data_IF_136632461191
#
_entry.id   IF_136632461191
#
_cell.length_a   1.000
_cell.length_b   1.000
_cell.length_c   1.000
_cell.angle_alpha   90.00
_cell.angle_beta   90.00
_cell.angle_gamma   90.00
#
_symmetry.space_group_name_H-M   'P 1'
#
loop_
_entity.id
_entity.type
_entity.pdbx_description
1 polymer ?
#
# COMPACT_ATOMS: atom_id res chain seq x y z
N UNK A 1 -9.14 14.43 -11.70
CA UNK A 1 -9.25 12.88 -11.56
C UNK A 1 -10.07 12.44 -10.51
N UNK A 2 -9.76 12.93 -9.25
CA UNK A 2 -10.67 12.24 -7.83
C UNK A 2 -11.51 11.99 -7.93
N UNK A 3 -12.57 13.41 -8.30
CA UNK A 3 -13.80 13.69 -8.58
C UNK A 3 -14.28 12.66 -9.76
N UNK A 4 -13.72 12.22 -10.65
CA UNK A 4 -14.53 11.51 -12.09
C UNK A 4 -14.51 10.02 -11.40
N UNK A 5 -13.15 9.53 -10.62
CA UNK A 5 -13.24 8.15 -10.03
C UNK A 5 -14.51 7.79 -9.30
N UNK A 6 -14.75 8.97 -8.21
CA UNK A 6 -15.93 8.57 -6.90
C UNK A 6 -17.38 8.77 -7.41
N UNK A 7 -17.53 9.66 -8.59
CA UNK A 7 -18.53 9.84 -9.09
C UNK A 7 -19.28 8.71 -10.08
N UNK A 8 -18.12 8.02 -10.90
CA UNK A 8 -17.82 6.71 -11.89
C UNK A 8 -18.98 5.65 -10.86
N UNK A 9 -18.35 5.61 -9.92
CA UNK A 9 -18.42 4.61 -8.74
C UNK A 9 -19.58 4.65 -8.31
N UNK A 10 -20.08 5.89 -8.01
CA UNK A 10 -21.38 6.16 -7.46
C UNK A 10 -22.61 5.80 -8.26
N UNK A 11 -22.16 6.05 -9.54
CA UNK A 11 -23.05 5.22 -10.64
C UNK A 11 -22.86 3.64 -10.92
N UNK A 12 -22.41 2.43 -10.16
CA UNK A 12 -21.80 1.41 -9.70
C UNK A 12 -20.89 0.75 -11.25
N UNK A 13 -19.94 1.79 -11.67
CA UNK A 13 -18.68 1.24 -12.02
C UNK A 13 -17.90 0.96 -11.19
N UNK A 14 -17.23 -0.59 -11.44
CA UNK A 14 -16.06 -0.70 -10.77
C UNK A 14 -14.48 -0.12 -10.54
N UNK A 15 -13.94 -0.12 -9.93
CA UNK A 15 -12.74 0.60 -9.63
C UNK A 15 -11.97 -0.12 -10.66
N UNK A 16 -11.35 -0.92 -11.30
CA UNK A 16 -10.97 -1.72 -12.10
C UNK A 16 -11.20 -1.06 -13.53
N UNK A 17 -13.26 -1.24 -13.62
CA UNK A 17 -13.30 -0.35 -15.06
C UNK A 17 -12.67 1.33 -14.91
N UNK A 18 -12.90 2.07 -14.43
CA UNK A 18 -12.56 3.11 -14.21
C UNK A 18 -11.04 4.02 -14.71
N UNK A 19 -10.09 2.75 -13.76
CA UNK A 19 -8.83 2.71 -13.78
C UNK A 19 -8.13 0.70 -13.88
N UNK A 20 -8.28 0.97 -14.98
CA UNK A 20 -7.41 -0.60 -14.88
C UNK A 20 -5.79 -1.14 -14.17
N UNK A 21 -5.14 0.26 -14.28
CA UNK A 21 -3.85 -0.06 -13.13
C UNK A 21 -3.79 0.10 -11.97
N UNK A 22 -5.47 0.87 -11.26
CA UNK A 22 -5.61 1.26 -9.72
C UNK A 22 -5.43 0.00 -9.15
N UNK A 23 -4.31 -0.86 -8.85
CA UNK A 23 -4.81 -1.64 -7.77
C UNK A 23 -5.27 -1.16 -6.40
N UNK A 24 -6.26 -1.67 -6.02
CA UNK A 24 -7.05 -1.54 -4.43
C UNK A 24 -6.84 -2.44 -3.65
N UNK A 25 -5.96 -2.64 -2.82
CA UNK A 25 -5.75 -3.57 -1.81
C UNK A 25 -6.82 -3.87 -1.00
N UNK A 26 -8.10 -4.53 -1.30
CA UNK A 26 -9.23 -4.77 -0.55
C UNK A 26 -8.50 -5.63 0.23
N UNK A 27 -8.31 -5.12 1.45
CA UNK A 27 -8.15 -6.33 2.56
C UNK A 27 -8.94 -7.29 2.64
N UNK A 28 -9.72 -7.84 4.07
CA UNK A 28 -10.19 -8.96 4.30
C UNK A 28 -11.40 -9.08 3.37
N UNK A 29 -11.56 -7.92 2.17
CA UNK A 29 -12.56 -8.15 1.28
C UNK A 29 -12.62 -8.08 -0.04
N UNK A 30 -11.96 -9.32 -0.13
CA UNK A 30 -11.29 -9.55 -1.56
C UNK A 30 -12.88 -9.91 -2.34
N UNK A 31 -12.86 -8.97 -3.62
CA UNK A 31 -14.10 -9.45 -4.41
C UNK A 31 -15.37 -8.24 -4.27
N UNK A 32 -15.27 -7.56 -2.85
CA UNK A 32 -16.18 -6.24 -2.62
C UNK A 32 -15.77 -5.29 -2.97
N UNK A 33 -16.34 -4.18 -3.28
CA UNK A 33 -15.63 -2.54 -3.55
C UNK A 33 -15.14 -2.10 -2.74
N UNK A 34 -14.09 -1.34 -3.19
CA UNK A 34 -13.31 -0.56 -1.65
C UNK A 34 -13.45 0.62 -0.95
N UNK A 35 -13.02 0.78 -0.13
CA UNK A 35 -13.96 1.78 0.59
C UNK A 35 -13.43 3.06 -0.08
N UNK A 36 -14.36 3.99 -0.07
CA UNK A 36 -13.82 5.76 0.02
C UNK A 36 -12.83 5.86 0.36
N UNK A 37 -12.23 5.67 1.31
CA UNK A 37 -10.80 5.60 1.84
C UNK A 37 -9.46 5.61 1.53
N UNK A 38 -9.51 3.93 0.76
CA UNK A 38 -8.93 3.35 -0.15
C UNK A 38 -8.72 3.57 -1.26
N UNK A 39 -9.66 4.29 -1.98
CA UNK A 39 -9.91 4.62 -3.21
C UNK A 39 -8.66 5.72 -3.23
N UNK A 40 -9.12 6.89 -2.23
CA UNK A 40 -8.16 8.22 -2.00
C UNK A 40 -6.68 7.89 -1.47
N UNK A 41 -6.55 6.78 -1.11
CA UNK A 41 -5.09 6.03 -0.53
C UNK A 41 -3.91 5.74 -1.90
N UNK A 42 -5.01 4.87 -2.52
CA UNK A 42 -4.25 4.28 -3.83
C UNK A 42 -3.95 5.27 -4.98
N UNK A 43 -5.25 6.37 -5.11
CA UNK A 43 -4.80 7.64 -5.98
C UNK A 43 -3.89 8.32 -5.59
N UNK A 44 -3.68 8.76 -4.41
CA UNK A 44 -2.44 9.87 -3.68
C UNK A 44 -1.34 8.99 -4.50
N UNK A 45 -0.83 7.96 -3.80
CA UNK A 45 0.49 6.73 -4.32
C UNK A 45 0.56 6.77 -5.41
N UNK A 46 -0.52 6.82 -6.44
CA UNK A 46 0.03 6.61 -7.83
C UNK A 46 0.15 8.13 -8.42
N UNK A 47 -0.43 9.35 -7.75
CA UNK A 47 -0.14 10.61 -8.34
C UNK A 47 1.16 10.68 -7.72
N UNK A 48 1.71 9.98 -6.54
CA UNK A 48 3.34 10.42 -5.71
C UNK A 48 4.21 9.59 -6.64
N UNK A 49 3.84 8.33 -7.11
CA UNK A 49 4.35 8.15 -8.47
C UNK A 49 5.15 8.38 -9.40
N UNK A 50 3.97 8.75 -10.19
CA UNK A 50 4.01 10.20 -11.42
C UNK A 50 4.66 11.28 -11.25
N UNK A 51 4.70 11.85 -10.01
CA UNK A 51 5.83 12.96 -9.86
C UNK A 51 7.18 12.75 -9.60
N UNK A 52 7.39 11.38 -8.84
CA UNK A 52 8.31 11.31 -8.12
C UNK A 52 9.09 10.35 -8.57
N UNK A 53 9.04 9.58 -9.74
CA UNK A 53 9.34 8.26 -10.21
C UNK A 53 10.93 7.49 -9.22
N UNK A 54 11.80 8.40 -9.33
CA UNK A 54 13.11 8.65 -9.11
C UNK A 54 13.07 8.24 -7.18
N UNK A 55 12.14 9.43 -6.10
CA UNK A 55 12.20 8.84 -5.21
C UNK A 55 11.10 7.24 -5.04
N UNK A 56 10.36 7.49 -6.04
CA UNK A 56 9.69 5.90 -5.25
C UNK A 56 10.76 4.61 -5.44
N UNK A 57 11.72 4.66 -6.60
CA UNK A 57 12.97 3.65 -6.77
C UNK A 57 13.81 3.71 -5.88
N UNK A 58 14.34 4.85 -5.07
CA UNK A 58 14.99 4.98 -4.20
C UNK A 58 14.53 4.33 -2.63
N UNK A 59 13.25 4.98 -2.64
CA UNK A 59 12.50 4.16 -1.28
C UNK A 59 12.30 2.69 -1.56
N UNK A 60 12.27 1.91 -2.45
CA UNK A 60 12.30 0.75 -3.05
C UNK A 60 13.28 0.13 -2.65
N UNK A 61 15.04 0.58 -3.08
CA UNK A 61 16.12 0.21 -2.67
C UNK A 61 16.34 0.18 -1.05
N UNK A 62 16.15 1.44 -0.92
CA UNK A 62 15.88 1.57 0.69
C UNK A 62 15.20 0.22 1.75
N UNK A 63 14.23 0.32 1.60
CA UNK A 63 13.66 -0.93 1.45
C UNK A 63 13.62 -2.32 1.89
N UNK A 64 14.36 -2.80 0.12
CA UNK A 64 15.09 -3.75 0.10
C UNK A 64 16.14 -4.08 0.73
N UNK A 65 17.19 -3.22 0.85
CA UNK A 65 18.59 -3.10 1.44
C UNK A 65 18.24 -3.13 3.23
N UNK A 66 16.73 -2.44 3.82
CA UNK A 66 16.42 -2.89 5.12
C UNK A 66 16.14 -4.35 5.60
N UNK A 67 15.44 -5.01 4.67
CA UNK A 67 14.72 -6.27 4.28
C UNK A 67 15.92 -7.41 4.44
N UNK A 68 17.05 -6.67 3.39
CA UNK A 68 18.53 -7.59 3.44
C UNK A 68 19.10 -7.86 4.81
N UNK A 69 18.73 -6.64 5.22
CA UNK A 69 19.66 -7.03 6.89
C UNK A 69 18.90 -7.37 7.78
N UNK A 70 17.82 -7.43 7.70
CA UNK A 70 16.69 -8.21 8.98
C UNK A 70 16.75 -9.49 8.31
N UNK A 71 17.54 -10.57 7.80
CA UNK A 71 17.64 -12.00 7.43
C UNK A 71 19.17 -12.59 8.61
N UNK A 72 19.68 -11.86 9.19
CA UNK A 72 20.98 -12.30 10.10
C UNK A 72 20.88 -11.34 11.03
N UNK A 73 20.22 -12.16 12.79
CA UNK A 73 19.93 -11.45 13.53
C UNK A 73 19.21 -12.39 14.47
N UNK A 74 19.60 -13.74 14.98
CA UNK A 74 18.90 -14.60 16.54
C UNK A 74 18.05 -13.48 16.85
N UNK A 75 16.99 -13.61 16.99
CA UNK A 75 16.34 -12.80 17.85
C UNK A 75 16.92 -12.95 19.25
N UNK A 76 17.36 -12.41 20.11
CA UNK A 76 18.18 -11.89 21.49
C UNK A 76 16.82 -12.13 22.53
N UNK A 77 16.88 -13.13 22.73
CA UNK A 77 16.33 -13.69 24.23
C UNK A 77 16.39 -13.27 25.50
N UNK A 78 15.57 -11.88 25.40
CA UNK A 78 15.52 -11.79 26.83
C UNK A 78 15.51 -12.41 28.24
N UNK A 79 16.51 -12.39 28.59
CA UNK A 79 17.52 -13.47 29.73
C UNK A 79 15.69 -12.88 30.86
N UNK A 80 14.92 -14.06 31.53
CA UNK A 80 14.06 -13.52 32.39
C UNK A 80 14.52 -13.62 33.45
N UNK A 81 14.30 -12.24 34.03
CA UNK A 81 15.01 -11.44 35.40
C UNK A 81 13.75 -12.28 36.20
N UNK A 82 13.75 -13.41 36.88
CA UNK A 82 12.97 -14.16 37.74
C UNK A 82 14.04 -15.15 38.56
N UNK A 83 14.95 -14.65 39.35
CA UNK A 83 15.71 -15.56 40.42
C UNK A 83 16.11 -14.06 41.36
N UNK A 84 15.78 -13.86 42.92
CA UNK A 84 15.03 -14.46 44.06
C UNK A 84 14.67 -13.96 44.53
#
# INVERSE_FOLDING_TARGET
>A
MLHTVLRRRANGESVEQIQPDLFIPTGKRKGQDPSVASIYRALAERAKREAYPEAVEQAHADFAAFQAGEVSGPRLALPNLTSL
#
